data_IF_795907002676
#
_entry.id   IF_795907002676
#
_cell.length_a   1.000
_cell.length_b   1.000
_cell.length_c   1.000
_cell.angle_alpha   90.00
_cell.angle_beta   90.00
_cell.angle_gamma   90.00
#
_symmetry.space_group_name_H-M   'P 1'
#
loop_
_entity.id
_entity.type
_entity.pdbx_description
1 polymer ?
#
# COMPACT_ATOMS: atom_id res chain seq x y z
N UNK A 1 -18.16 -32.33 1.37
CA UNK A 1 -17.20 -31.64 1.96
C UNK A 1 -16.94 -31.66 3.29
N UNK A 2 -15.84 -31.74 3.35
CA UNK A 2 -15.42 -31.67 5.12
C UNK A 2 -15.39 -30.15 5.76
N UNK A 3 -16.06 -30.17 7.11
CA UNK A 3 -16.24 -29.12 7.72
C UNK A 3 -15.15 -28.75 8.48
N UNK A 4 -13.67 -29.25 8.31
CA UNK A 4 -13.00 -28.83 9.06
C UNK A 4 -12.35 -27.63 9.41
N UNK A 5 -11.69 -27.04 10.05
CA UNK A 5 -10.90 -25.73 9.84
C UNK A 5 -10.22 -25.64 8.69
N UNK A 6 -10.65 -24.06 7.87
CA UNK A 6 -9.49 -23.82 6.72
C UNK A 6 -8.80 -22.75 7.54
N UNK A 7 -7.40 -22.74 6.98
CA UNK A 7 -6.88 -23.94 5.86
C UNK A 7 -6.45 -25.20 6.64
N UNK A 8 -6.37 -25.92 6.46
CA UNK A 8 -5.68 -27.42 6.04
C UNK A 8 -5.22 -28.39 5.02
N UNK A 9 -4.07 -29.35 4.91
CA UNK A 9 -3.73 -30.12 4.40
C UNK A 9 -4.33 -30.45 3.43
N UNK A 10 -5.21 -30.82 3.94
CA UNK A 10 -6.58 -31.70 2.55
C UNK A 10 -7.45 -30.82 1.55
N UNK A 11 -7.56 -29.49 2.11
CA UNK A 11 -8.28 -28.40 1.15
C UNK A 11 -7.80 -27.31 1.05
N UNK A 12 -6.36 -27.25 1.30
CA UNK A 12 -5.99 -25.53 1.14
C UNK A 12 -6.65 -24.75 2.05
N UNK A 13 -7.07 -23.57 0.75
CA UNK A 13 -7.27 -22.75 1.49
C UNK A 13 -9.33 -22.51 1.33
N UNK A 14 -9.99 -24.27 0.85
CA UNK A 14 -11.21 -24.36 0.69
C UNK A 14 -11.68 -23.79 -0.72
N UNK A 15 -12.59 -23.42 -1.09
CA UNK A 15 -13.47 -23.25 -2.33
C UNK A 15 -13.08 -21.76 -3.13
N UNK A 16 -13.06 -21.35 -4.25
CA UNK A 16 -13.13 -19.68 -4.36
C UNK A 16 -14.59 -20.01 -4.59
N UNK A 17 -14.89 -18.48 -3.74
CA UNK A 17 -15.95 -18.08 -3.84
C UNK A 17 -16.13 -15.91 -4.86
N UNK A 18 -16.22 -16.48 -5.71
CA UNK A 18 -16.14 -15.35 -6.53
C UNK A 18 -17.10 -14.26 -6.38
N UNK A 19 -18.49 -14.47 -5.65
CA UNK A 19 -19.37 -13.74 -5.70
C UNK A 19 -18.83 -12.99 -4.78
N UNK A 20 -18.34 -13.63 -3.42
CA UNK A 20 -17.58 -12.33 -2.03
C UNK A 20 -16.55 -12.04 -2.68
N UNK A 21 -15.67 -12.49 -3.16
CA UNK A 21 -14.55 -11.82 -3.96
C UNK A 21 -14.70 -10.33 -4.55
N UNK A 22 -15.62 -10.55 -5.57
CA UNK A 22 -15.77 -9.60 -6.90
C UNK A 22 -16.90 -8.22 -6.34
N UNK A 23 -18.15 -8.91 -5.68
CA UNK A 23 -19.29 -8.36 -4.94
C UNK A 23 -19.63 -8.44 -3.52
N UNK A 24 -18.44 -7.98 -2.52
CA UNK A 24 -18.66 -8.20 -0.82
C UNK A 24 -19.74 -7.87 -0.30
N UNK A 25 -20.81 -8.90 0.28
CA UNK A 25 -22.36 -8.57 0.94
C UNK A 25 -21.90 -7.57 1.78
N UNK A 26 -23.00 -7.30 2.24
CA UNK A 26 -23.19 -6.28 3.67
C UNK A 26 -21.95 -5.34 4.05
N UNK A 27 -22.07 -4.50 2.77
CA UNK A 27 -20.85 -3.02 3.25
C UNK A 27 -19.35 -3.70 3.78
N UNK A 28 -19.06 -4.74 3.21
CA UNK A 28 -17.87 -5.12 3.00
C UNK A 28 -17.16 -4.57 2.15
N UNK A 29 -16.40 -3.90 2.75
CA UNK A 29 -15.14 -3.57 1.76
C UNK A 29 -13.84 -4.38 1.12
N UNK A 30 -13.17 -3.98 -0.04
CA UNK A 30 -12.15 -5.00 -0.55
C UNK A 30 -10.97 -3.73 -0.66
N UNK A 31 -10.07 -3.54 -0.55
CA UNK A 31 -8.43 -3.12 -0.59
C UNK A 31 -7.43 -3.81 -1.13
N UNK A 32 -6.86 -3.17 -2.23
CA UNK A 32 -6.22 -4.25 -3.02
C UNK A 32 -4.84 -3.55 -3.35
N UNK A 33 -3.18 -3.79 -2.84
CA UNK A 33 -2.70 -3.31 -4.11
C UNK A 33 -1.43 -4.88 -4.57
N UNK A 34 -1.50 -4.19 -6.09
CA UNK A 34 -0.50 -5.43 -6.85
C UNK A 34 0.53 -4.90 -7.44
N UNK A 35 0.77 -3.38 -7.05
CA UNK A 35 2.07 -2.46 -7.80
C UNK A 35 3.09 -2.56 -6.89
N UNK A 36 2.90 -2.76 -5.61
CA UNK A 36 4.40 -2.39 -4.42
C UNK A 36 5.27 -3.88 -5.01
N UNK A 37 6.67 -3.32 -4.56
CA UNK A 37 7.80 -4.04 -4.86
C UNK A 37 8.50 -4.10 -3.26
N UNK A 38 9.32 -4.99 -2.56
CA UNK A 38 10.43 -5.13 -2.11
C UNK A 38 11.53 -5.25 -2.72
N UNK A 39 13.32 -4.99 -2.26
CA UNK A 39 14.33 -4.80 -2.75
C UNK A 39 15.55 -5.79 -2.04
N UNK A 40 15.34 -5.79 -1.03
CA UNK A 40 16.42 -5.31 -0.37
C UNK A 40 15.74 -6.45 1.18
N UNK A 41 16.51 -7.44 1.53
CA UNK A 41 16.48 -7.56 3.06
C UNK A 41 15.94 -6.30 4.16
N UNK A 42 15.33 -6.95 4.87
CA UNK A 42 14.79 -6.15 6.24
C UNK A 42 14.23 -4.70 5.77
N UNK A 43 13.96 -4.22 4.50
CA UNK A 43 12.68 -3.29 3.77
C UNK A 43 11.27 -3.99 4.24
N UNK A 44 10.61 -3.09 4.55
CA UNK A 44 9.41 -3.12 4.84
C UNK A 44 7.89 -1.91 3.96
N UNK A 45 7.28 -2.37 3.67
CA UNK A 45 5.78 -1.43 3.63
C UNK A 45 4.68 -1.35 4.47
N UNK A 46 4.18 -0.33 4.80
CA UNK A 46 3.31 -0.72 5.73
C UNK A 46 2.02 0.34 4.82
N UNK A 47 0.25 -0.01 5.58
CA UNK A 47 -0.34 0.33 5.27
C UNK A 47 -1.49 0.31 6.81
N UNK A 48 -2.40 1.10 6.65
CA UNK A 48 -2.67 1.85 7.44
C UNK A 48 -4.21 1.80 7.11
N UNK A 49 -5.12 1.36 8.23
CA UNK A 49 -6.65 0.98 7.77
C UNK A 49 -7.17 1.48 8.76
N UNK A 50 -8.27 2.55 8.72
CA UNK A 50 -9.35 2.50 10.05
C UNK A 50 -10.79 1.36 10.13
N UNK A 51 -10.59 0.50 10.86
CA UNK A 51 -11.93 -0.46 11.10
C UNK A 51 -12.80 0.52 11.42
N UNK A 52 -13.80 1.05 10.86
CA UNK A 52 -15.46 1.37 11.69
C UNK A 52 -16.28 0.60 12.41
N UNK A 53 -16.40 -0.48 12.17
CA UNK A 53 -16.99 -1.27 12.70
C UNK A 53 -16.66 -2.26 13.51
N UNK A 54 -16.86 -2.89 15.08
CA UNK A 54 -16.45 -3.73 16.17
C UNK A 54 -16.79 -4.96 15.46
N UNK A 55 -16.62 -6.53 16.28
CA UNK A 55 -17.08 -7.60 16.06
C UNK A 55 -17.37 -7.96 14.62
N UNK A 56 -16.36 -7.46 13.27
CA UNK A 56 -16.67 -8.00 12.22
C UNK A 56 -15.57 -8.53 11.96
N UNK A 57 -15.52 -9.35 10.76
CA UNK A 57 -14.20 -10.20 10.54
C UNK A 57 -13.56 -8.73 9.83
N UNK A 58 -12.20 -9.21 9.75
CA UNK A 58 -11.04 -8.69 9.15
C UNK A 58 -10.10 -9.57 8.32
N UNK A 59 -9.87 -9.57 7.51
CA UNK A 59 -9.29 -10.31 6.61
C UNK A 59 -8.34 -9.67 5.33
N UNK A 60 -6.64 -10.35 5.85
CA UNK A 60 -5.53 -9.38 5.50
C UNK A 60 -4.75 -10.90 4.47
N UNK A 61 -4.55 -10.46 2.98
CA UNK A 61 -3.66 -11.76 2.10
C UNK A 61 -3.16 -11.17 1.32
N UNK A 62 -1.75 -11.78 1.83
CA UNK A 62 -0.46 -11.59 1.31
C UNK A 62 -0.19 -12.57 0.13
N UNK A 63 0.44 -12.48 -1.49
CA UNK A 63 0.98 -12.97 -1.95
C UNK A 63 1.97 -12.57 -3.06
N UNK A 64 2.73 -13.46 -3.64
CA UNK A 64 3.46 -13.05 -4.26
C UNK A 64 3.77 -14.25 -5.32
N UNK A 65 5.04 -14.09 -6.37
CA UNK A 65 5.43 -14.90 -7.13
C UNK A 65 6.47 -15.26 -7.19
N UNK A 66 7.38 -15.97 -6.53
CA UNK A 66 8.94 -16.10 -6.04
C UNK A 66 9.63 -16.79 -7.25
N UNK A 67 10.93 -16.39 -7.03
CA UNK A 67 11.70 -16.99 -7.50
C UNK A 67 11.52 -18.60 -7.92
N UNK A 68 12.28 -19.35 -8.87
CA UNK A 68 12.65 -20.96 -8.60
C UNK A 68 14.07 -20.81 -7.83
N UNK A 69 13.15 -21.86 -6.98
CA UNK A 69 14.42 -22.57 -5.85
C UNK A 69 14.68 -23.54 -6.22
N UNK A 70 16.18 -23.82 -5.68
CA UNK A 70 17.23 -24.58 -6.03
C UNK A 70 16.47 -26.16 -6.00
N UNK A 71 16.96 -27.25 -6.37
CA UNK A 71 16.12 -28.53 -6.40
C UNK A 71 16.64 -29.11 -5.33
N UNK A 72 18.05 -28.75 -4.73
CA UNK A 72 18.08 -29.42 -3.63
C UNK A 72 18.31 -28.55 -2.51
N UNK A 73 17.64 -27.45 -2.27
CA UNK A 73 16.86 -26.89 -0.47
C UNK A 73 15.88 -27.47 -0.18
N UNK A 74 15.85 -27.76 0.91
CA UNK A 74 15.02 -28.13 1.84
C UNK A 74 13.36 -26.76 2.26
N UNK A 75 14.13 -26.33 1.78
CA UNK A 75 13.18 -24.73 2.05
C UNK A 75 13.62 -24.23 0.08
N UNK A 76 12.31 -24.34 -0.41
CA UNK A 76 11.76 -23.76 -1.80
C UNK A 76 12.00 -22.25 -1.81
N UNK A 77 11.36 -21.26 -1.15
CA UNK A 77 11.55 -19.81 -1.01
C UNK A 77 12.60 -19.44 -0.88
N UNK A 78 12.88 -18.10 -2.14
CA UNK A 78 13.98 -17.55 -2.47
C UNK A 78 13.69 -16.30 -2.17
N UNK A 79 12.45 -15.49 -2.22
CA UNK A 79 12.17 -14.38 -1.28
C UNK A 79 11.62 -14.61 -0.45
N UNK A 80 11.88 -14.63 1.04
CA UNK A 80 10.48 -15.12 1.43
C UNK A 80 9.89 -13.00 2.09
N UNK A 81 8.72 -13.53 1.87
CA UNK A 81 7.89 -12.19 2.65
C UNK A 81 6.94 -12.12 3.58
N UNK A 82 6.69 -11.38 5.10
CA UNK A 82 6.27 -11.55 6.07
C UNK A 82 4.84 -11.04 6.19
N UNK A 83 4.11 -11.31 6.45
CA UNK A 83 2.68 -10.35 7.13
C UNK A 83 2.95 -9.96 8.10
N UNK A 84 2.74 -8.98 8.15
CA UNK A 84 2.04 -8.17 9.96
C UNK A 84 0.91 -7.57 10.02
N UNK A 85 0.16 -8.12 10.84
CA UNK A 85 -1.29 -6.99 11.15
C UNK A 85 -0.97 -6.78 12.35
N UNK A 86 -0.91 -5.46 12.95
CA UNK A 86 -1.01 -5.19 14.22
C UNK A 86 -2.47 -4.42 14.26
N UNK A 87 -2.85 -4.68 15.74
CA UNK A 87 -4.71 -4.58 15.86
C UNK A 87 -4.67 -3.01 16.35
N UNK A 88 -5.55 -2.14 16.89
CA UNK A 88 -5.35 -0.65 17.90
C UNK A 88 -5.13 -1.19 19.33
N UNK A 89 -4.95 -1.76 19.66
CA UNK A 89 -4.36 -2.24 21.23
C UNK A 89 -2.41 -2.57 20.87
N UNK A 90 -2.35 -2.86 19.59
CA UNK A 90 -0.78 -3.32 19.57
C UNK A 90 -0.77 -4.56 19.25
N UNK A 91 -1.71 -5.58 19.81
CA UNK A 91 -1.77 -7.06 19.35
C UNK A 91 -0.54 -6.88 17.66
N UNK A 92 0.07 -7.61 17.96
CA UNK A 92 0.48 -8.57 16.53
C UNK A 92 0.25 -10.16 15.93
N UNK A 93 -0.46 -9.82 14.85
CA UNK A 93 -0.67 -11.35 14.52
C UNK A 93 -0.02 -11.50 12.68
N UNK A 94 0.32 -12.58 12.95
CA UNK A 94 1.72 -13.23 11.77
C UNK A 94 1.15 -13.93 10.77
N UNK A 95 1.40 -13.96 9.43
CA UNK A 95 0.78 -14.71 8.55
C UNK A 95 0.92 -15.69 8.55
N UNK A 96 0.03 -17.03 8.60
CA UNK A 96 -0.67 -18.24 8.95
C UNK A 96 -0.32 -18.58 10.30
N UNK A 97 -0.05 -18.07 10.91
CA UNK A 97 -0.12 -18.27 12.46
C UNK A 97 -1.57 -18.34 12.96
N UNK A 98 -2.04 -19.47 12.81
CA UNK A 98 -3.60 -20.13 12.88
C UNK A 98 -3.56 -21.33 14.67
N UNK A 99 -4.63 -20.76 14.96
CA UNK A 99 -5.85 -22.36 15.73
C UNK A 99 -6.92 -21.91 15.39
N UNK A 100 -7.54 -23.18 15.47
CA UNK A 100 -9.07 -23.55 14.60
C UNK A 100 -9.18 -22.70 13.70
N UNK A 101 -8.96 -22.71 12.57
CA UNK A 101 -9.02 -22.01 11.45
C UNK A 101 -8.82 -20.40 11.42
N UNK A 102 -8.28 -19.85 12.56
CA UNK A 102 -8.48 -18.48 12.69
C UNK A 102 -7.04 -18.18 12.96
N UNK A 103 -6.21 -16.65 12.98
CA UNK A 103 -4.91 -16.48 13.22
C UNK A 103 -5.24 -15.92 14.96
N UNK A 104 -4.12 -16.23 15.24
CA UNK A 104 -3.61 -16.39 16.64
C UNK A 104 -2.37 -15.94 17.08
N UNK A 105 -1.85 -15.44 18.03
CA UNK A 105 -0.85 -14.70 18.70
C UNK A 105 0.28 -15.18 19.11
N UNK A 106 1.43 -14.96 19.27
CA UNK A 106 2.60 -15.76 19.74
C UNK A 106 3.65 -16.34 19.09
N UNK A 107 3.09 -16.87 18.29
CA UNK A 107 3.75 -18.04 16.85
C UNK A 107 4.83 -17.59 16.31
N UNK A 108 5.56 -18.17 15.09
CA UNK A 108 6.41 -18.31 14.31
C UNK A 108 6.30 -17.15 13.21
N UNK A 109 6.32 -16.74 12.15
CA UNK A 109 6.64 -16.47 10.69
C UNK A 109 6.84 -17.78 10.08
N UNK A 110 5.65 -17.51 8.86
CA UNK A 110 5.78 -18.71 7.77
C UNK A 110 6.98 -18.23 7.00
N UNK A 111 8.06 -19.31 6.99
CA UNK A 111 9.29 -19.27 5.90
C UNK A 111 9.37 -20.10 5.07
N UNK A 112 7.73 -21.05 4.85
CA UNK A 112 7.64 -21.91 3.53
C UNK A 112 7.04 -21.67 2.60
N UNK A 113 6.09 -20.88 2.52
CA UNK A 113 4.70 -20.30 1.77
C UNK A 113 4.74 -19.22 1.54
N UNK A 114 4.62 -18.84 -0.24
CA UNK A 114 4.74 -17.70 -0.91
C UNK A 114 3.12 -17.33 -0.46
N UNK A 115 1.87 -17.05 0.14
CA UNK A 115 0.48 -16.62 0.53
C UNK A 115 0.73 -16.69 1.79
N UNK A 116 0.66 -15.74 2.40
CA UNK A 116 0.40 -15.65 4.23
C UNK A 116 -1.01 -14.71 4.19
N UNK A 117 -2.03 -15.49 4.95
CA UNK A 117 -3.37 -14.77 5.58
C UNK A 117 -3.06 -14.13 7.19
N UNK A 118 -3.75 -13.44 7.06
CA UNK A 118 -4.41 -13.01 8.77
C UNK A 118 -5.82 -13.15 8.61
N UNK A 119 -6.27 -13.51 9.72
CA UNK A 119 -7.91 -14.00 9.80
C UNK A 119 -8.52 -13.91 10.89
N UNK A 120 -8.91 -12.40 11.30
CA UNK A 120 -9.68 -12.10 12.46
C UNK A 120 -11.42 -12.02 12.47
N UNK A 121 -12.20 -13.03 13.25
CA UNK A 121 -13.42 -12.79 12.85
C UNK A 121 -13.94 -11.99 14.07
N UNK A 122 -13.26 -11.22 14.97
CA UNK A 122 -13.79 -10.33 15.74
C UNK A 122 -12.76 -9.12 16.02
N UNK A 123 -12.44 -8.05 14.80
CA UNK A 123 -11.73 -7.16 14.86
C UNK A 123 -12.76 -6.33 16.10
N UNK A 124 -11.55 -5.39 16.11
CA UNK A 124 -12.25 -4.24 17.05
C UNK A 124 -11.95 -3.15 16.11
N UNK A 125 -12.54 -2.33 16.75
CA UNK A 125 -12.51 -0.69 15.86
C UNK A 125 -11.88 0.20 16.16
N UNK A 126 -10.91 0.71 14.87
CA UNK A 126 -9.79 1.53 15.40
C UNK A 126 -8.82 1.25 14.15
N UNK A 127 -7.70 1.39 14.50
CA UNK A 127 -6.04 1.93 13.37
C UNK A 127 -5.46 0.71 13.63
N UNK A 128 -5.80 0.14 12.07
CA UNK A 128 -4.94 -1.07 11.96
C UNK A 128 -3.96 -0.79 11.05
N UNK A 129 -2.70 -1.18 11.26
CA UNK A 129 -1.09 -1.45 10.45
C UNK A 129 -1.30 -3.09 9.88
N UNK A 130 -1.14 -2.94 8.29
CA UNK A 130 -0.71 -3.62 7.88
C UNK A 130 1.08 -3.77 7.02
N UNK A 131 1.77 -4.64 7.61
CA UNK A 131 3.41 -4.97 7.26
C UNK A 131 3.61 -5.78 6.38
N UNK A 132 4.15 -5.59 5.16
CA UNK A 132 5.10 -6.87 4.42
C UNK A 132 6.16 -6.28 5.05
N UNK A 133 7.15 -7.22 4.99
CA UNK A 133 8.44 -7.18 5.43
C UNK A 133 9.07 -8.08 4.31
N UNK A 134 10.44 -7.87 3.67
CA UNK A 134 11.44 -8.62 3.02
C UNK A 134 12.51 -9.76 4.43
N UNK A 135 11.77 -10.55 4.67
CA UNK A 135 12.60 -11.37 5.79
C UNK A 135 13.72 -11.83 5.22
N UNK A 136 14.03 -12.54 3.72
CA UNK A 136 14.89 -12.90 3.29
C UNK A 136 14.54 -12.44 1.83
N UNK A 137 15.68 -12.12 1.56
CA UNK A 137 15.61 -11.54 -0.35
C UNK A 137 17.38 -12.42 -0.64
N UNK A 138 16.67 -13.61 -1.35
CA UNK A 138 18.08 -14.30 -1.98
C UNK A 138 18.13 -13.88 -3.45
N UNK A 139 17.02 -13.31 -3.78
CA UNK A 139 17.41 -12.70 -5.37
C UNK A 139 17.95 -11.54 -5.89
N UNK A 140 18.76 -11.22 -6.92
CA UNK A 140 19.05 -9.93 -7.64
C UNK A 140 18.14 -9.11 -7.72
N UNK A 141 16.71 -9.12 -8.22
CA UNK A 141 15.65 -8.18 -8.85
C UNK A 141 14.85 -8.39 -7.43
N UNK A 142 13.96 -7.19 -7.41
CA UNK A 142 13.08 -6.71 -6.92
C UNK A 142 11.95 -7.95 -6.77
N UNK A 143 11.36 -8.01 -5.21
CA UNK A 143 9.85 -8.89 -5.12
C UNK A 143 8.68 -8.29 -5.23
N UNK A 144 8.03 -8.11 -6.28
CA UNK A 144 6.90 -7.75 -6.37
C UNK A 144 5.57 -8.70 -5.41
N UNK A 145 4.67 -7.75 -4.77
CA UNK A 145 3.72 -9.03 -4.44
C UNK A 145 2.27 -8.10 -4.25
N UNK A 146 1.28 -8.88 -4.17
CA UNK A 146 0.13 -8.38 -4.03
C UNK A 146 -0.82 -8.37 -2.25
N UNK A 147 -1.39 -7.38 -2.46
CA UNK A 147 -1.95 -7.39 -0.92
C UNK A 147 -3.53 -7.20 -0.97
N UNK A 148 -4.30 -7.84 -0.29
CA UNK A 148 -5.24 -7.63 -0.46
C UNK A 148 -5.98 -7.40 1.50
N UNK A 149 -6.99 -6.27 1.65
CA UNK A 149 -7.62 -6.23 2.83
C UNK A 149 -8.63 -6.13 2.71
N UNK A 150 -9.91 -6.96 3.75
CA UNK A 150 -10.90 -7.08 3.24
C UNK A 150 -12.01 -7.27 4.94
N UNK A 151 -12.86 -6.25 4.87
CA UNK A 151 -13.67 -6.30 6.42
C UNK A 151 -15.02 -5.36 6.29
N UNK A 152 -15.71 -5.19 7.10
CA UNK A 152 -16.99 -4.74 7.36
C UNK A 152 -16.43 -2.85 7.67
N UNK A 153 -16.49 -1.72 7.41
CA UNK A 153 -16.24 -0.79 7.31
C UNK A 153 -14.61 -0.54 7.57
N UNK A 154 -13.57 -1.38 6.41
CA UNK A 154 -12.54 -0.71 6.29
C UNK A 154 -12.09 0.13 5.37
N UNK A 155 -11.42 1.20 5.96
CA UNK A 155 -11.13 2.48 5.24
C UNK A 155 -9.63 2.60 5.32
N UNK A 156 -8.91 2.17 4.23
CA UNK A 156 -7.37 2.73 4.06
C UNK A 156 -7.13 4.24 4.48
N UNK A 157 -6.24 4.47 5.10
CA UNK A 157 -5.46 5.90 5.27
C UNK A 157 -4.70 6.26 4.80
N UNK A 158 -4.74 6.91 3.52
CA UNK A 158 -3.56 7.45 2.78
C UNK A 158 -3.38 8.65 2.21
N UNK A 159 -2.24 9.78 2.45
CA UNK A 159 -2.76 11.22 1.28
C UNK A 159 -2.67 10.88 0.53
N UNK A 160 -3.09 11.39 -0.29
CA UNK A 160 -3.13 11.08 -2.29
C UNK A 160 -2.66 12.84 -2.91
N UNK A 161 -1.74 13.08 -2.82
CA UNK A 161 -1.79 14.41 -3.44
C UNK A 161 -1.49 14.67 -5.23
N UNK A 162 -2.02 15.16 -5.35
CA UNK A 162 -2.59 15.72 -6.96
C UNK A 162 -2.46 17.07 -7.48
N UNK A 163 -1.88 16.84 -8.41
CA UNK A 163 -1.90 18.29 -9.29
C UNK A 163 -2.88 18.41 -9.98
N UNK A 164 -4.00 19.55 -9.49
CA UNK A 164 -5.15 19.55 -10.11
C UNK A 164 -5.26 19.84 -11.54
N UNK A 165 -5.90 19.13 -12.70
CA UNK A 165 -5.97 19.16 -13.49
C UNK A 165 -5.87 20.64 -14.39
N UNK A 166 -5.67 21.42 -15.27
CA UNK A 166 -5.55 22.73 -15.66
C UNK A 166 -5.49 23.93 -14.66
N UNK A 167 -4.35 23.10 -13.44
CA UNK A 167 -4.59 24.31 -12.44
C UNK A 167 -3.18 25.19 -13.00
N UNK A 168 -2.36 25.13 -13.85
CA UNK A 168 -1.11 25.87 -13.79
C UNK A 168 -1.62 27.16 -14.78
N UNK A 169 -1.50 27.98 -14.30
CA UNK A 169 -1.12 29.25 -15.30
C UNK A 169 0.47 29.96 -15.45
N UNK A 170 0.10 30.44 -16.11
CA UNK A 170 1.13 31.53 -16.30
C UNK A 170 1.01 32.75 -16.45
N UNK A 171 1.88 33.91 -16.22
CA UNK A 171 1.48 35.02 -16.05
C UNK A 171 1.57 35.77 -17.93
N UNK A 172 2.61 34.40 -18.20
CA UNK A 172 2.91 35.18 -19.68
C UNK A 172 2.64 34.37 -20.44
N UNK A 173 1.65 34.50 -21.78
CA UNK A 173 1.24 33.56 -22.35
C UNK A 173 2.64 32.66 -23.52
N UNK A 174 3.07 33.39 -23.89
CA UNK A 174 4.72 33.25 -24.46
C UNK A 174 5.57 33.75 -23.95
N UNK A 175 6.77 33.01 -22.95
CA UNK A 175 7.84 33.30 -22.35
C UNK A 175 8.94 33.80 -23.27
N UNK A 176 9.49 35.20 -23.09
CA UNK A 176 10.37 35.09 -24.20
C UNK A 176 11.77 35.15 -23.12
N UNK A 177 13.03 35.19 -23.73
CA UNK A 177 14.49 35.34 -22.95
C UNK A 177 14.52 36.82 -22.31
N UNK A 178 14.97 36.29 -20.65
CA UNK A 178 14.72 37.33 -19.95
C UNK A 178 13.46 38.05 -19.54
N UNK A 179 12.21 37.31 -19.49
CA UNK A 179 10.42 37.74 -19.15
C UNK A 179 10.73 37.33 -17.52
N UNK A 180 10.50 37.79 -16.29
CA UNK A 180 9.72 37.21 -15.40
C UNK A 180 8.73 36.18 -15.54
N UNK A 181 8.63 35.11 -15.81
CA UNK A 181 7.42 33.77 -15.28
C UNK A 181 7.21 33.21 -14.20
N UNK A 182 6.21 34.08 -13.94
CA UNK A 182 5.20 33.30 -12.60
C UNK A 182 4.46 32.26 -13.22
N UNK A 183 4.92 30.88 -12.29
CA UNK A 183 3.70 29.82 -12.54
C UNK A 183 3.19 29.43 -11.45
N UNK A 184 1.87 29.47 -11.55
CA UNK A 184 1.05 28.95 -10.49
C UNK A 184 0.34 27.58 -10.50
N UNK A 185 0.54 26.30 -9.89
CA UNK A 185 -0.49 25.76 -9.92
C UNK A 185 -1.30 25.45 -8.33
N UNK A 186 -2.00 24.18 -8.47
CA UNK A 186 -2.83 23.73 -7.48
C UNK A 186 -2.59 22.21 -7.14
N UNK A 187 -2.39 21.82 -5.86
CA UNK A 187 -2.33 20.49 -5.49
C UNK A 187 -2.78 20.57 -4.63
N UNK A 188 -4.07 19.10 -4.85
CA UNK A 188 -5.14 18.47 -3.99
C UNK A 188 -5.13 17.68 -3.35
N UNK A 189 -5.50 17.23 -1.91
CA UNK A 189 -5.23 15.87 -1.45
C UNK A 189 -6.39 15.09 -1.30
N UNK A 190 -6.42 14.11 -2.48
CA UNK A 190 -7.78 13.12 -2.24
C UNK A 190 -7.73 12.20 -1.22
N UNK A 191 -6.67 11.84 -0.92
CA UNK A 191 -6.56 11.21 0.33
C UNK A 191 -7.17 11.70 1.79
N UNK A 192 -7.31 10.89 2.52
CA UNK A 192 -8.27 11.08 3.89
C UNK A 192 -7.45 11.33 5.22
N UNK A 193 -6.25 11.36 4.74
CA UNK A 193 -5.27 11.84 5.90
C UNK A 193 -4.70 12.86 5.61
N UNK A 194 -3.65 13.79 6.37
CA UNK A 194 -3.09 14.87 5.85
C UNK A 194 -1.76 14.24 4.63
N UNK A 195 -1.47 14.85 4.02
CA UNK A 195 -0.26 14.91 3.44
C UNK A 195 0.97 15.55 3.61
N UNK A 196 2.08 15.34 4.48
CA UNK A 196 2.83 15.79 4.93
C UNK A 196 4.09 15.39 3.80
N UNK A 197 4.58 17.10 4.20
CA UNK A 197 6.06 16.91 3.37
C UNK A 197 6.37 16.77 2.02
N UNK A 198 4.87 17.08 1.48
CA UNK A 198 4.77 16.70 -0.26
C UNK A 198 5.64 17.48 -0.72
N UNK A 199 6.83 16.86 -1.58
CA UNK A 199 7.81 17.72 -2.75
C UNK A 199 7.08 17.72 -4.30
N UNK A 200 7.03 19.08 -4.28
CA UNK A 200 7.07 19.57 -5.22
C UNK A 200 7.78 20.04 -6.05
N UNK A 201 8.33 19.09 -7.46
CA UNK A 201 9.73 20.12 -8.11
C UNK A 201 9.02 20.48 -8.96
N UNK A 202 9.75 21.53 -9.86
CA UNK A 202 9.13 22.46 -10.92
C UNK A 202 10.27 22.17 -11.98
N UNK A 203 9.92 21.58 -12.87
CA UNK A 203 10.66 20.58 -13.66
C UNK A 203 10.65 21.65 -15.17
N UNK A 204 11.58 21.70 -15.87
CA UNK A 204 11.88 22.52 -17.54
C UNK A 204 12.58 21.49 -18.09
N UNK A 205 11.75 20.71 -19.65
CA UNK A 205 12.80 19.77 -20.31
C UNK A 205 13.75 19.10 -19.56
N UNK A 206 12.94 18.48 -18.44
CA UNK A 206 14.10 17.57 -18.14
C UNK A 206 14.94 18.12 -16.87
N UNK A 207 14.68 19.35 -16.82
CA UNK A 207 16.26 19.81 -15.61
C UNK A 207 14.99 20.60 -14.33
N UNK A 208 15.24 20.49 -13.26
CA UNK A 208 15.03 21.03 -11.91
C UNK A 208 15.14 22.20 -11.57
N UNK A 209 13.97 23.32 -11.85
CA UNK A 209 14.52 24.56 -11.64
C UNK A 209 14.13 24.71 -10.23
N UNK A 210 13.42 24.26 -9.33
CA UNK A 210 12.66 24.70 -8.30
C UNK A 210 12.26 23.47 -7.48
N UNK A 211 12.11 23.59 -6.43
CA UNK A 211 11.50 22.28 -5.68
C UNK A 211 10.93 22.76 -4.34
N UNK A 212 9.65 22.98 -3.72
CA UNK A 212 8.73 23.02 -2.61
C UNK A 212 8.19 22.22 -1.79
N UNK A 213 8.16 22.07 -0.39
CA UNK A 213 7.37 21.24 0.22
C UNK A 213 6.23 22.07 0.81
N UNK A 214 5.41 21.14 0.99
CA UNK A 214 3.79 21.95 1.08
C UNK A 214 2.96 20.20 1.89
N UNK A 215 2.39 21.00 2.92
CA UNK A 215 1.64 19.86 3.69
C UNK A 215 -0.10 20.65 3.58
N UNK A 216 -0.90 19.19 3.15
CA UNK A 216 -1.85 19.06 2.50
C UNK A 216 -3.05 18.22 3.28
N UNK A 217 -4.38 19.18 4.44
CA UNK A 217 -5.02 18.43 5.02
C UNK A 217 -5.75 17.52 3.82
N UNK A 218 -6.64 16.76 3.96
CA UNK A 218 -7.38 15.94 3.67
C UNK A 218 -8.66 16.50 2.81
N UNK A 219 -9.19 16.38 1.90
CA UNK A 219 -9.66 17.61 1.24
C UNK A 219 -9.35 18.73 0.82
N UNK A 220 -8.09 19.39 0.87
CA UNK A 220 -7.71 20.33 0.65
C UNK A 220 -6.95 20.82 -0.42
N UNK A 221 -6.86 21.99 -0.65
CA UNK A 221 -5.88 22.15 -1.67
C UNK A 221 -4.90 23.47 -1.41
N UNK A 222 -3.37 23.46 -1.89
CA UNK A 222 -2.49 24.09 -1.54
C UNK A 222 -2.24 24.99 -3.37
N UNK A 223 -2.32 25.96 -3.36
CA UNK A 223 -1.19 26.66 -4.34
C UNK A 223 0.10 27.11 -4.08
N UNK A 224 0.85 26.22 -5.04
CA UNK A 224 2.16 26.79 -5.01
C UNK A 224 2.77 27.89 -6.57
N UNK A 225 3.67 29.06 -5.90
CA UNK A 225 3.76 29.60 -7.32
C UNK A 225 5.41 29.64 -7.38
N UNK A 226 5.78 29.51 -8.59
CA UNK A 226 7.07 29.46 -8.83
C UNK A 226 7.55 30.22 -9.89
N UNK A 227 9.21 30.99 -10.01
CA UNK A 227 9.30 31.98 -10.35
C UNK A 227 10.87 31.63 -11.49
N UNK A 228 10.27 31.71 -12.84
CA UNK A 228 11.36 31.17 -13.58
C UNK A 228 12.32 32.63 -14.46
N UNK A 229 13.34 32.53 -15.01
CA UNK A 229 13.45 33.30 -16.50
C UNK A 229 13.99 32.86 -17.37
N UNK A 230 13.24 32.57 -18.31
CA UNK A 230 13.88 31.97 -19.34
C UNK A 230 15.49 32.28 -19.85
N UNK A 231 16.66 31.67 -20.52
CA UNK A 231 17.36 31.63 -20.30
C UNK A 231 18.53 31.40 -22.09
N UNK A 232 17.16 30.54 -22.78
CA UNK A 232 17.33 30.27 -24.24
C UNK A 232 15.97 30.37 -24.50
N UNK A 233 15.51 31.02 -26.03
CA UNK A 233 14.35 30.64 -27.01
C UNK A 233 13.98 29.66 -27.19
N UNK A 234 12.69 29.21 -26.33
CA UNK A 234 12.13 27.79 -26.84
C UNK A 234 12.24 27.76 -28.37
N UNK A 235 12.12 26.50 -28.68
CA UNK A 235 11.79 25.72 -30.20
C UNK A 235 10.19 25.34 -30.39
#
# INVERSE_FOLDING_TARGET
INTRDIPNNDEGWGRVNLKETLAPSQGRGIWVDDRSVLSNTGQSKSYVFNVTFANSQLKTVLAWSDARGSRFSNNQLVNDLDLEVESPDGTIYLGNDFANGRSTTGGTKDDVNNLEVVLIDTAMKGIWTVRVKDGMHGGSNTQPFAIAVSGQGVNDLRPDPQVVANSMLLNVSIPQVGDQVRLTTEVFNAGNIKAESVDLAFVIDGVEEDRKTVDINPGASRQSTWYWIPSQSGT
#
